data_IF_752048713126
#
_entry.id   IF_752048713126
#
_cell.length_a   1.000
_cell.length_b   1.000
_cell.length_c   1.000
_cell.angle_alpha   90.00
_cell.angle_beta   90.00
_cell.angle_gamma   90.00
#
_symmetry.space_group_name_H-M   'P 1'
#
loop_
_entity.id
_entity.type
_entity.pdbx_description
1 polymer ?
#
# COMPACT_ATOMS: atom_id res chain seq x y z
N UNK A 1 -7.41 21.30 35.09
CA UNK A 1 -6.79 21.11 34.00
C UNK A 1 -8.23 20.64 32.51
N UNK A 2 -8.49 21.38 31.69
CA UNK A 2 -9.66 20.76 30.93
C UNK A 2 -8.94 19.90 29.50
N UNK A 3 -9.16 18.63 29.62
CA UNK A 3 -8.64 18.17 27.79
C UNK A 3 -10.26 17.61 27.70
N UNK A 4 -9.48 18.19 26.36
CA UNK A 4 -10.78 17.85 25.00
C UNK A 4 -10.28 16.73 24.03
N UNK A 5 -10.93 16.05 23.78
CA UNK A 5 -11.05 15.34 22.81
C UNK A 5 -12.02 15.21 21.29
N UNK A 6 -10.70 14.81 20.12
CA UNK A 6 -11.16 15.16 18.90
C UNK A 6 -12.13 14.39 18.39
N UNK A 7 -13.34 14.39 17.37
CA UNK A 7 -14.29 13.53 16.81
C UNK A 7 -14.12 14.09 15.38
N UNK A 8 -14.10 13.01 14.28
CA UNK A 8 -13.72 11.95 14.37
C UNK A 8 -12.26 11.83 14.87
N UNK A 9 -11.70 10.83 15.44
CA UNK A 9 -10.22 10.30 15.95
C UNK A 9 -10.26 8.63 15.52
N UNK A 10 -8.92 8.52 15.94
CA UNK A 10 -8.53 6.79 15.70
C UNK A 10 -8.93 6.33 14.29
N UNK A 11 -8.76 4.83 14.61
CA UNK A 11 -9.43 3.48 13.32
C UNK A 11 -10.73 4.49 12.09
N UNK A 12 -9.89 4.42 10.54
CA UNK A 12 -10.75 4.42 9.62
C UNK A 12 -11.12 3.36 9.51
N UNK A 13 -12.46 2.85 8.46
CA UNK A 13 -12.72 1.95 7.78
C UNK A 13 -11.35 0.83 7.26
N UNK A 14 -10.37 1.27 6.50
CA UNK A 14 -9.34 0.43 5.70
C UNK A 14 -8.50 0.16 6.67
N UNK A 15 -8.05 0.52 8.04
CA UNK A 15 -7.83 0.33 9.15
C UNK A 15 -8.14 -0.94 9.68
N UNK A 16 -9.38 -0.97 10.32
CA UNK A 16 -10.26 -1.65 10.50
C UNK A 16 -10.15 -2.96 9.57
N UNK A 17 -10.60 -3.00 8.58
CA UNK A 17 -10.30 -3.79 7.29
C UNK A 17 -9.37 -4.33 7.73
N UNK A 18 -7.81 -3.83 7.46
CA UNK A 18 -6.76 -4.89 7.28
C UNK A 18 -6.77 -5.73 8.48
N UNK A 19 -6.85 -5.00 9.86
CA UNK A 19 -6.48 -5.54 10.88
C UNK A 19 -7.46 -6.93 11.03
N UNK A 20 -8.87 -6.67 10.98
CA UNK A 20 -9.98 -7.78 10.92
C UNK A 20 -9.31 -8.69 9.94
N UNK A 21 -8.52 -8.38 8.56
CA UNK A 21 -8.58 -9.34 7.74
C UNK A 21 -7.06 -10.61 8.04
N UNK A 22 -6.05 -9.76 9.05
CA UNK A 22 -5.33 -10.36 9.51
C UNK A 22 -5.71 -11.10 10.54
N UNK A 23 -6.59 -10.92 11.91
CA UNK A 23 -7.45 -11.67 12.39
C UNK A 23 -8.20 -12.66 12.40
N UNK A 24 -8.54 -12.49 10.84
CA UNK A 24 -9.60 -13.83 10.20
C UNK A 24 -8.77 -14.66 9.82
N UNK A 25 -7.79 -13.88 9.25
CA UNK A 25 -6.26 -15.12 8.85
C UNK A 25 -6.03 -15.75 9.75
N UNK A 26 -5.63 -15.51 10.85
CA UNK A 26 -4.90 -16.17 11.79
C UNK A 26 -5.81 -16.93 12.41
N UNK A 27 -6.87 -16.60 12.56
CA UNK A 27 -8.05 -17.84 12.95
C UNK A 27 -8.53 -18.65 12.20
N UNK A 28 -8.17 -18.88 11.29
CA UNK A 28 -8.58 -19.98 10.14
C UNK A 28 -7.55 -20.62 9.79
N UNK A 29 -6.18 -20.20 9.90
CA UNK A 29 -5.09 -21.02 9.81
C UNK A 29 -3.91 -20.88 10.62
N UNK A 30 -3.95 -20.51 11.88
CA UNK A 30 -2.92 -19.87 12.23
C UNK A 30 -1.82 -18.85 11.72
N UNK A 31 -1.73 -18.51 13.39
CA UNK A 31 -0.80 -17.46 13.15
C UNK A 31 0.79 -17.51 12.64
N UNK A 32 1.22 -18.77 11.84
CA UNK A 32 2.26 -18.53 11.34
C UNK A 32 1.85 -18.16 9.62
N UNK A 33 1.90 -16.62 9.40
CA UNK A 33 1.59 -15.74 8.61
C UNK A 33 2.94 -14.35 8.40
N UNK A 34 2.77 -14.64 7.34
CA UNK A 34 3.85 -13.45 6.77
C UNK A 34 2.67 -12.26 6.31
N UNK A 35 3.60 -11.14 6.73
CA UNK A 35 2.76 -9.90 6.15
C UNK A 35 4.34 -9.10 5.50
N UNK A 36 3.43 -8.68 4.29
CA UNK A 36 4.19 -7.62 3.68
C UNK A 36 4.35 -5.90 4.20
N UNK A 37 5.65 -5.85 4.94
CA UNK A 37 5.28 -4.34 5.66
C UNK A 37 4.30 -4.87 6.61
N UNK A 38 5.00 -3.25 7.79
CA UNK A 38 3.51 -3.41 8.65
C UNK A 38 1.99 -3.30 8.29
N UNK A 39 1.23 -3.82 8.59
CA UNK A 39 -0.24 -4.14 8.56
C UNK A 39 -0.87 -2.59 8.58
N UNK A 40 -0.76 -1.68 9.31
CA UNK A 40 -0.81 -0.65 9.66
C UNK A 40 0.14 0.09 10.39
N UNK A 41 0.97 1.48 9.76
CA UNK A 41 2.22 2.15 10.46
C UNK A 41 1.85 2.37 12.20
N UNK A 42 1.49 1.73 12.97
CA UNK A 42 0.76 1.43 14.41
C UNK A 42 1.79 0.64 14.99
N UNK A 43 2.95 0.67 15.95
CA UNK A 43 3.56 -0.01 16.66
C UNK A 43 3.14 -0.57 17.50
N UNK A 44 1.68 -0.51 18.52
CA UNK A 44 1.12 -1.02 19.42
C UNK A 44 0.23 -2.55 18.32
N UNK A 45 -0.56 -2.31 17.46
CA UNK A 45 -0.98 -2.81 16.31
C UNK A 45 0.31 -4.11 15.72
N UNK A 46 1.06 -3.63 15.38
CA UNK A 46 2.29 -4.70 15.13
C UNK A 46 2.73 -5.59 16.12
N UNK A 47 3.44 -4.87 17.25
CA UNK A 47 3.63 -5.68 18.36
C UNK A 47 2.69 -6.52 18.69
N UNK A 48 1.20 -6.38 18.83
CA UNK A 48 0.21 -7.12 19.37
C UNK A 48 0.36 -8.34 18.22
N UNK A 49 0.31 -8.40 16.84
CA UNK A 49 0.35 -9.72 16.10
C UNK A 49 1.82 -10.09 15.94
N UNK A 50 2.94 -9.49 16.48
CA UNK A 50 4.19 -9.82 16.72
C UNK A 50 4.39 -11.15 17.93
N UNK A 51 3.75 -10.68 18.60
CA UNK A 51 3.35 -11.34 19.68
C UNK A 51 2.72 -12.69 19.87
N UNK A 52 1.57 -12.68 18.86
CA UNK A 52 0.70 -13.91 18.63
C UNK A 52 1.74 -14.73 17.41
N UNK A 53 2.88 -13.95 16.53
CA UNK A 53 3.56 -15.54 15.75
C UNK A 53 3.71 -14.57 14.69
N UNK A 54 2.96 -13.76 13.98
CA UNK A 54 3.05 -12.80 13.14
C UNK A 54 4.08 -12.42 12.59
N UNK A 55 4.95 -12.54 11.07
CA UNK A 55 5.89 -12.19 10.81
C UNK A 55 6.27 -11.18 9.91
N UNK A 56 6.54 -9.82 9.85
CA UNK A 56 6.31 -8.83 9.51
C UNK A 56 7.71 -8.89 8.55
N UNK A 57 7.74 -9.05 7.00
CA UNK A 57 8.59 -8.70 6.32
C UNK A 57 9.09 -7.50 5.40
N UNK A 58 10.46 -7.45 4.73
CA UNK A 58 10.29 -6.24 3.61
C UNK A 58 10.52 -6.69 2.34
N UNK A 59 10.57 -8.18 1.72
CA UNK A 59 10.55 -8.62 0.59
C UNK A 59 9.80 -10.11 0.68
N UNK A 60 8.81 -10.17 -0.18
CA UNK A 60 8.43 -11.38 -0.50
C UNK A 60 9.76 -12.83 -0.68
N UNK A 61 11.17 -12.25 -0.65
CA UNK A 61 12.36 -13.40 -0.98
C UNK A 61 12.52 -13.96 0.75
N UNK A 62 11.93 -13.18 1.63
CA UNK A 62 12.05 -14.17 2.99
C UNK A 62 11.13 -14.71 3.20
N UNK A 63 10.15 -14.93 2.62
CA UNK A 63 8.71 -15.75 2.88
C UNK A 63 9.17 -17.17 2.31
N UNK A 64 8.80 -18.62 2.92
CA UNK A 64 9.38 -19.49 2.70
C UNK A 64 7.95 -19.92 1.31
N UNK A 65 8.49 -20.46 0.19
CA UNK A 65 7.37 -21.00 -0.70
C UNK A 65 6.37 -21.99 -0.21
N UNK A 66 4.71 -21.54 -0.75
CA UNK A 66 4.04 -22.06 -0.13
C UNK A 66 3.39 -21.27 0.90
N UNK A 67 4.38 -20.64 1.43
CA UNK A 67 3.55 -20.34 3.01
C UNK A 67 2.51 -18.57 2.47
N UNK A 68 1.98 -17.94 3.22
CA UNK A 68 0.91 -17.49 3.05
C UNK A 68 1.30 -15.79 3.58
N UNK A 69 1.22 -15.04 2.99
CA UNK A 69 1.61 -14.07 2.56
C UNK A 69 0.66 -12.54 2.33
N UNK A 70 0.34 -11.48 3.36
CA UNK A 70 -0.86 -11.09 3.67
C UNK A 70 -0.01 -9.58 3.19
N UNK A 71 -0.95 -8.46 2.12
CA UNK A 71 -0.42 -7.21 2.04
C UNK A 71 -0.84 -6.14 3.10
N UNK A 72 0.01 -5.67 3.29
CA UNK A 72 -0.65 -3.96 3.81
C UNK A 72 -1.72 -3.44 3.60
N UNK A 73 -2.54 -2.41 4.66
CA UNK A 73 -3.39 -1.61 4.27
C UNK A 73 -2.90 -0.08 3.17
N UNK A 74 -1.72 -0.59 3.01
CA UNK A 74 -1.17 0.54 2.25
C UNK A 74 -1.09 0.27 0.60
N UNK A 75 -1.04 -1.42 0.70
CA UNK A 75 -1.00 -1.39 -1.33
C UNK A 75 0.71 -1.84 -1.48
N UNK A 76 0.54 -2.43 -2.74
CA UNK A 76 1.61 -2.95 -2.89
C UNK A 76 1.58 -2.67 -4.76
N UNK A 77 2.81 -2.91 -5.37
CA UNK A 77 3.20 -2.43 -6.70
C UNK A 77 3.02 -4.53 -7.24
N UNK A 78 3.02 -4.33 -9.07
CA UNK A 78 2.10 -5.42 -9.41
C UNK A 78 3.72 -6.11 -9.46
N UNK A 79 4.44 -5.72 -9.48
CA UNK A 79 6.20 -6.55 -9.10
C UNK A 79 5.96 -7.05 -7.90
N UNK A 80 6.15 -6.69 -6.79
CA UNK A 80 5.55 -7.62 -5.55
C UNK A 80 4.28 -8.52 -5.53
N UNK A 81 3.60 -8.25 -6.12
CA UNK A 81 2.22 -9.30 -6.27
C UNK A 81 3.05 -10.43 -6.96
N UNK A 82 3.78 -10.35 -8.40
CA UNK A 82 4.87 -11.12 -9.43
C UNK A 82 5.30 -12.33 -8.36
N UNK A 83 6.69 -10.97 -7.97
CA UNK A 83 7.15 -12.26 -7.39
C UNK A 83 6.52 -13.01 -5.96
N UNK A 84 5.59 -12.64 -5.28
CA UNK A 84 4.48 -13.63 -4.70
C UNK A 84 4.36 -14.88 -5.43
N UNK A 85 3.78 -14.87 -6.66
CA UNK A 85 3.21 -15.14 -7.37
C UNK A 85 4.61 -16.33 -7.88
N UNK A 86 5.80 -16.44 -8.30
CA UNK A 86 6.69 -16.87 -9.11
C UNK A 86 7.20 -17.52 -7.77
N UNK A 87 6.87 -17.27 -6.54
CA UNK A 87 7.65 -17.83 -4.80
C UNK A 87 6.60 -18.90 -4.39
N UNK A 88 5.02 -19.24 -5.54
CA UNK A 88 4.04 -19.77 -5.20
C UNK A 88 3.45 -19.40 -3.54
N UNK A 89 3.10 -18.45 -2.72
CA UNK A 89 2.70 -17.94 -2.17
C UNK A 89 1.59 -17.64 -2.00
N UNK A 90 0.66 -18.17 -1.36
CA UNK A 90 -0.84 -17.79 -0.78
C UNK A 90 -0.91 -16.33 -0.32
N UNK A 91 -1.58 -15.44 -1.13
CA UNK A 91 -1.35 -14.18 -0.98
C UNK A 91 -3.17 -13.79 -0.64
N UNK A 92 -2.82 -13.08 0.51
CA UNK A 92 -3.67 -12.32 0.96
C UNK A 92 -4.17 -10.45 1.02
N UNK A 93 -5.06 -10.18 0.06
CA UNK A 93 -4.81 -8.69 0.32
C UNK A 93 -5.40 -7.70 0.86
N UNK A 94 -5.17 -6.95 2.13
CA UNK A 94 -5.58 -6.00 3.03
C UNK A 94 -5.76 -4.90 2.48
N UNK A 95 -5.24 -4.30 1.31
CA UNK A 95 -5.01 -3.43 0.52
C UNK A 95 -6.21 -2.36 0.82
N UNK A 96 -6.36 -1.21 1.35
CA UNK A 96 -7.38 -0.48 2.10
C UNK A 96 -8.43 -0.03 0.12
N UNK A 97 -9.51 -0.22 0.04
CA UNK A 97 -10.11 -0.05 -1.11
C UNK A 97 -9.97 1.63 -1.54
N UNK A 98 -9.91 2.59 -1.30
CA UNK A 98 -9.52 3.63 -1.33
C UNK A 98 -8.17 3.72 -1.97
N UNK A 99 -7.08 3.06 -1.88
CA UNK A 99 -5.69 2.99 -2.42
C UNK A 99 -5.94 2.23 -3.27
N UNK A 100 -6.98 0.85 -3.24
CA UNK A 100 -6.99 0.14 -4.43
C UNK A 100 -7.87 0.95 -5.75
N UNK A 101 -8.11 2.16 -5.31
CA UNK A 101 -9.16 3.04 -6.50
C UNK A 101 -8.03 3.58 -7.06
N UNK A 102 -7.21 4.32 -6.32
CA UNK A 102 -5.70 5.21 -6.61
C UNK A 102 -4.99 4.46 -7.89
N UNK A 103 -4.72 3.45 -7.43
CA UNK A 103 -3.90 2.37 -8.10
C UNK A 103 -5.22 2.08 -9.62
N UNK A 104 -6.11 1.83 -9.28
CA UNK A 104 -6.89 1.43 -10.65
C UNK A 104 -7.29 2.79 -11.58
N UNK A 105 -6.96 4.49 -10.83
CA UNK A 105 -7.06 5.75 -11.78
C UNK A 105 -5.75 5.67 -12.23
N UNK A 106 -4.71 5.09 -11.80
CA UNK A 106 -3.38 5.32 -12.43
C UNK A 106 -3.20 4.71 -13.66
N UNK A 107 -3.81 3.45 -13.22
CA UNK A 107 -4.23 2.06 -14.35
C UNK A 107 -4.51 2.64 -15.79
N UNK A 108 -5.82 3.35 -15.69
CA UNK A 108 -6.94 4.05 -16.41
C UNK A 108 -5.97 5.12 -17.25
N UNK A 109 -5.50 5.91 -16.78
CA UNK A 109 -5.40 7.45 -17.09
C UNK A 109 -4.01 6.73 -17.54
N UNK A 110 -2.62 5.92 -17.71
CA UNK A 110 -1.59 5.18 -18.35
C UNK A 110 -2.01 5.17 -19.56
N UNK A 111 -3.51 4.11 -19.57
CA UNK A 111 -4.11 3.47 -20.52
C UNK A 111 -4.51 4.46 -21.47
N UNK A 112 -5.10 5.52 -20.93
CA UNK A 112 -5.76 6.63 -21.45
C UNK A 112 -4.80 7.13 -22.48
N UNK A 113 -3.44 7.13 -22.28
CA UNK A 113 -2.38 8.38 -22.34
C UNK A 113 -2.03 9.45 -21.82
N UNK A 114 -2.17 9.60 -20.54
CA UNK A 114 -1.74 10.67 -19.61
C UNK A 114 -1.01 10.16 -19.08
N UNK A 115 -0.42 11.50 -18.95
CA UNK A 115 1.13 11.91 -17.59
C UNK A 115 0.21 12.05 -16.74
N UNK A 116 0.69 11.02 -15.21
CA UNK A 116 0.10 11.21 -14.10
C UNK A 116 1.28 11.83 -13.01
N UNK A 117 0.49 12.96 -12.44
CA UNK A 117 1.39 13.96 -11.37
C UNK A 117 1.12 12.77 -9.74
N UNK A 118 2.00 12.25 -10.23
CA UNK A 118 1.48 11.59 -7.89
C UNK A 118 2.12 12.41 -6.99
N UNK A 119 1.36 13.12 -6.22
CA UNK A 119 1.81 14.00 -4.81
C UNK A 119 1.19 13.07 -3.68
N UNK A 120 2.93 13.25 -3.38
CA UNK A 120 2.80 12.32 -2.02
C UNK A 120 4.88 12.18 -1.56
N UNK A 121 4.90 11.21 -0.73
CA UNK A 121 6.20 11.46 -0.26
C UNK A 121 7.42 10.15 -0.74
N UNK A 122 8.17 10.24 -1.04
CA UNK A 122 9.34 9.48 -1.70
C UNK A 122 9.55 8.16 -0.60
N UNK A 123 9.46 7.21 -0.73
CA UNK A 123 9.66 5.94 0.33
C UNK A 123 8.49 5.40 0.55
N UNK A 124 7.25 6.07 0.73
CA UNK A 124 6.30 5.61 1.14
C UNK A 124 5.74 4.34 0.69
N UNK A 125 4.99 3.82 1.33
CA UNK A 125 4.65 2.40 0.80
C UNK A 125 3.37 2.57 -0.30
N UNK A 126 2.27 3.58 0.12
CA UNK A 126 1.34 3.64 -0.53
C UNK A 126 1.87 4.61 -1.62
N UNK A 127 3.07 5.46 -2.21
CA UNK A 127 3.56 5.47 -2.72
C UNK A 127 3.92 4.89 -3.95
N UNK A 128 4.94 4.13 -3.32
CA UNK A 128 5.69 2.98 -4.25
C UNK A 128 4.76 1.81 -5.08
N UNK A 129 3.85 1.30 -4.21
CA UNK A 129 2.97 1.28 -4.58
C UNK A 129 2.18 1.52 -5.74
N UNK A 130 1.18 2.99 -5.62
CA UNK A 130 0.67 3.76 -6.57
C UNK A 130 1.50 3.92 -7.87
N UNK A 131 3.07 4.31 -7.97
CA UNK A 131 4.24 4.13 -8.75
C UNK A 131 3.99 3.21 -9.59
N UNK A 132 4.12 2.08 -8.86
CA UNK A 132 4.32 0.67 -9.77
C UNK A 132 3.24 0.38 -10.57
N UNK A 133 2.11 0.70 -10.29
CA UNK A 133 0.95 0.44 -11.41
C UNK A 133 1.33 1.46 -12.66
N UNK A 134 1.53 2.35 -13.26
CA UNK A 134 2.44 2.63 -14.28
C UNK A 134 3.84 3.64 -14.22
N UNK A 135 4.56 3.04 -14.32
CA UNK A 135 5.68 3.25 -13.91
C UNK A 135 6.13 3.95 -15.30
N UNK A 136 6.12 4.07 -16.22
CA UNK A 136 6.48 4.60 -17.09
C UNK A 136 5.71 5.70 -17.72
N UNK A 137 4.49 5.97 -16.79
CA UNK A 137 3.51 7.28 -16.84
C UNK A 137 3.35 8.52 -15.72
N UNK A 138 3.95 8.04 -14.92
CA UNK A 138 3.77 8.40 -13.37
C UNK A 138 5.08 9.06 -13.18
N UNK A 139 5.00 10.48 -12.61
CA UNK A 139 6.45 11.45 -11.65
C UNK A 139 5.56 12.07 -10.46
N UNK A 140 6.78 11.47 -9.45
CA UNK A 140 6.11 12.14 -7.75
C UNK A 140 6.93 13.36 -8.23
N UNK A 141 5.81 14.23 -7.29
CA UNK A 141 6.24 15.45 -6.38
C UNK A 141 5.60 15.89 -5.33
N UNK A 142 6.62 16.23 -4.46
CA UNK A 142 6.22 16.56 -3.01
C UNK A 142 5.76 17.84 -3.14
N UNK A 143 6.50 18.97 -3.59
CA UNK A 143 6.85 20.11 -3.47
C UNK A 143 6.25 21.14 -4.93
N UNK A 144 5.53 22.17 -4.68
CA UNK A 144 5.55 23.09 -5.91
C UNK A 144 6.43 23.78 -6.60
N UNK A 145 7.97 23.48 -5.81
CA UNK A 145 9.47 23.61 -6.45
C UNK A 145 9.97 22.46 -7.73
N UNK A 146 9.51 21.39 -7.45
CA UNK A 146 9.29 20.29 -7.86
C UNK A 146 8.15 20.26 -9.23
N UNK A 147 6.76 20.63 -9.16
CA UNK A 147 5.66 20.83 -9.83
C UNK A 147 6.33 22.06 -11.08
N UNK A 148 7.07 23.13 -10.49
CA UNK A 148 7.37 24.06 -11.83
C UNK A 148 8.53 23.28 -12.59
N UNK A 149 9.44 22.41 -12.12
CA UNK A 149 10.53 21.75 -12.69
C UNK A 149 9.92 20.27 -13.74
N UNK A 150 8.45 20.13 -13.60
CA UNK A 150 8.16 19.24 -14.76
C UNK A 150 8.21 19.05 -15.93
N UNK A 151 8.67 18.42 -16.68
CA UNK A 151 9.23 18.41 -18.24
C UNK A 151 7.60 18.39 -19.14
N UNK A 152 6.59 18.81 -18.54
CA UNK A 152 5.15 18.64 -19.77
C UNK A 152 5.13 19.39 -20.56
N UNK A 153 4.54 19.66 -22.07
CA UNK A 153 4.15 20.83 -22.81
C UNK A 153 2.48 21.08 -22.28
N UNK A 154 1.73 22.15 -22.57
CA UNK A 154 0.96 22.39 -22.96
C UNK A 154 -0.13 21.40 -23.60
N UNK A 155 0.90 20.40 -24.77
CA UNK A 155 0.03 19.57 -25.88
C UNK A 155 -0.10 18.13 -24.72
N UNK A 156 0.54 18.22 -24.02
CA UNK A 156 0.30 17.03 -23.18
C UNK A 156 -0.92 16.70 -22.17
N UNK A 157 -1.18 15.36 -22.35
CA UNK A 157 -2.28 15.24 -21.51
C UNK A 157 -2.19 14.85 -20.27
N UNK A 158 -2.54 15.68 -19.06
CA UNK A 158 -2.06 15.30 -17.68
C UNK A 158 -3.44 15.27 -16.67
N UNK A 159 -2.74 14.20 -16.02
CA UNK A 159 -3.87 13.67 -14.43
C UNK A 159 -2.84 13.84 -13.21
N UNK A 160 -3.72 13.89 -12.52
CA UNK A 160 -2.92 14.03 -10.74
C UNK A 160 -3.96 13.09 -10.06
N UNK A 161 -3.20 12.28 -8.98
CA UNK A 161 -3.63 11.53 -7.66
C UNK A 161 -2.48 12.14 -6.82
N UNK A 162 -3.12 11.32 -5.64
CA UNK A 162 -2.50 11.69 -4.22
C UNK A 162 -3.05 10.71 -3.34
#
# INVERSE_FOLDING_TARGET
MKVLLANPRGFCAGVNMAIECLEEAIRRVGPNIYVYHEIVHNKHVVDRFTRLGVRFVDSPDEVPAGSILLFSAHGVSPEIRSLARERSLQTVDATCPLVTKVHLEAIRYANDGYNIILIGHDGHDEVIGTMGEAPESITLVETPEEVDSLPFSPADRLAYLT
#
